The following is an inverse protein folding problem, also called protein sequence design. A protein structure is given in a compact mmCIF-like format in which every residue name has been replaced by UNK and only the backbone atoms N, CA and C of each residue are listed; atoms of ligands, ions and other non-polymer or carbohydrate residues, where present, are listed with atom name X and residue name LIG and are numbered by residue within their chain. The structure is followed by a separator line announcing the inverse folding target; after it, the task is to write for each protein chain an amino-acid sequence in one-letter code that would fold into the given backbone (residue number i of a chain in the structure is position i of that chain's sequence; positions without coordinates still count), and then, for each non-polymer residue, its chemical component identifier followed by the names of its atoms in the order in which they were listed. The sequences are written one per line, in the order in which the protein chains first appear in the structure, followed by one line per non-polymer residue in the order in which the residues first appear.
data_IF_127846291745
#
_entry.id   IF_127846291745
#
_cell.length_a   1.000
_cell.length_b   1.000
_cell.length_c   1.000
_cell.angle_alpha   90.00
_cell.angle_beta   90.00
_cell.angle_gamma   90.00
#
_symmetry.space_group_name_H-M   'P 1'
#
loop_
_entity.id
_entity.type
_entity.pdbx_description
1 polymer ?
#
# COMPACT_ATOMS: atom_id res chain seq x y z
N UNK A 1 -18.32 -26.77 -7.55
CA UNK A 1 -19.33 -25.60 -7.23
C UNK A 1 -19.18 -24.31 -7.56
N UNK A 2 -20.45 -24.26 -8.39
CA UNK A 2 -20.62 -22.90 -9.25
C UNK A 2 -20.72 -21.92 -8.14
N UNK A 3 -19.09 -21.22 -8.11
CA UNK A 3 -19.38 -19.99 -7.37
C UNK A 3 -20.09 -18.53 -7.71
N UNK A 4 -21.16 -18.67 -7.15
CA UNK A 4 -22.46 -17.27 -7.51
C UNK A 4 -21.60 -16.51 -7.11
N UNK A 5 -21.29 -15.62 -8.00
CA UNK A 5 -20.59 -14.32 -7.85
C UNK A 5 -21.67 -12.90 -7.77
N UNK A 6 -21.41 -12.83 -6.17
CA UNK A 6 -22.53 -11.96 -5.65
C UNK A 6 -22.33 -10.47 -6.15
N UNK A 7 -23.76 -9.80 -6.47
CA UNK A 7 -23.61 -8.29 -6.69
C UNK A 7 -23.27 -7.35 -5.79
N UNK A 8 -22.15 -6.55 -5.65
CA UNK A 8 -22.34 -5.42 -4.04
C UNK A 8 -22.81 -4.61 -4.51
N UNK A 9 -23.21 -3.39 -3.80
CA UNK A 9 -23.95 -2.25 -3.76
C UNK A 9 -22.42 -1.27 -4.14
N UNK A 10 -23.10 0.08 -4.29
CA UNK A 10 -22.47 0.80 -3.94
C UNK A 10 -21.52 1.10 -2.81
N UNK A 11 -22.82 1.25 -1.71
CA UNK A 11 -21.74 1.00 -0.45
C UNK A 11 -21.03 -0.25 -0.13
N UNK A 12 -21.96 -1.13 -0.14
CA UNK A 12 -20.30 -2.38 0.09
C UNK A 12 -19.30 -2.58 -0.62
N UNK A 13 -19.02 -1.69 -1.69
CA UNK A 13 -17.66 -1.42 -2.64
C UNK A 13 -16.72 -0.30 -1.98
N UNK A 14 -17.93 0.54 -1.85
CA UNK A 14 -17.21 2.12 -1.05
C UNK A 14 -16.69 1.20 0.90
N UNK A 15 -17.49 0.47 1.26
CA UNK A 15 -16.88 -0.42 2.80
C UNK A 15 -15.79 -0.88 2.59
N UNK A 16 -15.36 -1.71 1.71
CA UNK A 16 -14.61 -2.87 1.21
C UNK A 16 -13.27 -2.00 0.83
N UNK A 17 -13.51 -1.35 0.16
CA UNK A 17 -11.86 -0.30 -0.02
C UNK A 17 -11.97 0.94 1.03
N UNK A 18 -12.73 0.85 1.90
CA UNK A 18 -12.38 1.90 3.09
C UNK A 18 -12.46 3.25 2.17
N UNK A 19 -13.37 3.44 1.58
CA UNK A 19 -13.64 5.18 1.12
C UNK A 19 -15.00 5.52 1.01
N UNK A 20 -14.96 6.62 0.67
CA UNK A 20 -16.65 6.85 0.56
C UNK A 20 -16.78 7.21 -0.39
N UNK A 21 -18.21 6.46 -1.16
CA UNK A 21 -19.16 6.73 -2.06
C UNK A 21 -18.76 8.11 -3.33
N UNK A 22 -18.78 9.08 -2.37
CA UNK A 22 -17.93 9.98 -3.05
C UNK A 22 -17.17 9.59 -3.84
N UNK A 23 -15.79 8.90 -3.29
CA UNK A 23 -14.56 8.87 -3.87
C UNK A 23 -14.96 7.46 -4.85
N UNK A 24 -15.62 6.73 -4.59
CA UNK A 24 -15.65 5.87 -5.56
C UNK A 24 -16.09 6.08 -7.03
N UNK A 25 -17.03 7.00 -6.88
CA UNK A 25 -17.55 7.44 -7.55
C UNK A 25 -16.63 8.46 -8.61
N UNK A 26 -15.97 9.11 -7.73
CA UNK A 26 -14.64 10.14 -8.39
C UNK A 26 -13.47 9.25 -9.40
N UNK A 27 -13.20 7.91 -8.49
CA UNK A 27 -12.38 6.48 -9.53
C UNK A 27 -12.84 6.27 -10.41
N UNK A 28 -14.17 5.79 -10.52
CA UNK A 28 -15.08 5.24 -11.70
C UNK A 28 -15.33 6.25 -13.05
N UNK A 29 -14.86 7.67 -12.32
CA UNK A 29 -14.82 8.64 -13.55
C UNK A 29 -13.88 8.33 -14.02
N UNK A 30 -12.87 8.72 -13.17
CA UNK A 30 -11.09 8.77 -13.71
C UNK A 30 -10.69 7.64 -14.26
N UNK A 31 -11.77 6.81 -14.57
CA UNK A 31 -11.30 5.22 -15.20
C UNK A 31 -9.95 4.24 -14.39
N UNK A 32 -10.02 5.17 -13.06
CA UNK A 32 -9.22 4.51 -11.62
C UNK A 32 -9.62 2.96 -11.02
N UNK A 33 -11.12 2.66 -11.44
CA UNK A 33 -12.37 1.74 -10.84
C UNK A 33 -12.18 1.10 -12.04
N UNK A 34 -13.42 -0.08 -11.79
CA UNK A 34 -13.93 -0.60 -12.88
C UNK A 34 -15.51 0.32 -13.31
N UNK A 35 -15.70 0.34 -14.00
CA UNK A 35 -16.82 0.90 -14.67
C UNK A 35 -18.55 0.18 -13.69
N UNK A 36 -19.44 0.36 -13.09
CA UNK A 36 -20.40 -0.13 -12.43
C UNK A 36 -21.23 -1.17 -13.17
N UNK A 37 -21.87 -2.11 -13.13
CA UNK A 37 -23.60 -2.75 -14.15
C UNK A 37 -24.81 -1.48 -13.58
N UNK A 38 -25.45 -0.87 -14.26
CA UNK A 38 -26.76 -0.05 -14.16
C UNK A 38 -27.72 -1.02 -14.26
N UNK A 39 -28.21 -1.51 -12.81
CA UNK A 39 -29.17 -2.32 -12.98
C UNK A 39 -30.46 -1.73 -12.67
N UNK A 40 -31.25 -0.28 -12.93
CA UNK A 40 -31.84 0.64 -13.27
C UNK A 40 -31.46 2.00 -12.47
N UNK A 41 -31.95 1.90 -11.28
CA UNK A 41 -31.04 2.97 -10.36
C UNK A 41 -29.87 2.44 -9.54
N UNK A 42 -29.62 1.78 -9.32
CA UNK A 42 -28.74 0.76 -8.59
C UNK A 42 -27.04 0.73 -9.83
N UNK A 43 -26.40 1.11 -8.99
CA UNK A 43 -25.06 0.71 -9.65
C UNK A 43 -24.55 -0.51 -8.62
N UNK A 44 -23.95 -1.64 -9.65
CA UNK A 44 -23.93 -2.69 -8.95
C UNK A 44 -22.43 -2.86 -9.61
N UNK A 45 -22.19 -4.02 -8.74
CA UNK A 45 -20.18 -4.44 -9.16
C UNK A 45 -20.57 -5.99 -8.74
N UNK A 46 -19.42 -7.09 -9.68
CA UNK A 46 -19.00 -8.40 -9.51
C UNK A 46 -17.90 -8.15 -8.30
N UNK A 47 -18.39 -8.99 -6.85
CA UNK A 47 -16.91 -9.12 -5.72
C UNK A 47 -15.92 -9.65 -6.53
N UNK A 48 -16.24 -10.70 -7.81
CA UNK A 48 -14.83 -10.97 -7.96
C UNK A 48 -14.36 -9.69 -8.94
N UNK A 49 -14.34 -8.85 -9.45
CA UNK A 49 -13.98 -7.66 -10.47
C UNK A 49 -13.87 -6.97 -9.02
N UNK A 50 -13.93 -6.86 -7.97
CA UNK A 50 -13.45 -5.72 -7.03
C UNK A 50 -12.51 -6.29 -6.49
N UNK A 51 -12.61 -7.87 -6.02
CA UNK A 51 -11.00 -8.49 -5.37
C UNK A 51 -9.84 -8.63 -6.60
N UNK A 52 -10.11 -8.78 -7.87
CA UNK A 52 -9.30 -8.45 -9.39
C UNK A 52 -8.36 -7.04 -9.27
N UNK A 53 -9.65 -5.90 -9.10
CA UNK A 53 -8.90 -4.50 -9.16
C UNK A 53 -7.84 -4.75 -7.64
N UNK A 54 -8.37 -5.27 -6.33
CA UNK A 54 -7.73 -4.96 -4.94
C UNK A 54 -6.10 -5.66 -4.97
N UNK A 55 -6.30 -6.90 -5.88
CA UNK A 55 -5.54 -7.88 -6.27
C UNK A 55 -4.10 -7.11 -6.97
N UNK A 56 -4.78 -6.44 -8.30
CA UNK A 56 -4.02 -5.57 -8.52
C UNK A 56 -3.29 -4.38 -8.28
N UNK A 57 -3.79 -3.86 -7.16
CA UNK A 57 -3.24 -2.60 -6.17
C UNK A 57 -2.17 -3.38 -5.25
N UNK A 58 -2.10 -4.71 -5.23
CA UNK A 58 -1.60 -5.49 -4.26
C UNK A 58 -0.21 -5.76 -4.62
N UNK A 59 -0.25 -6.11 -6.14
CA UNK A 59 0.52 -6.69 -6.89
C UNK A 59 1.52 -4.81 -6.93
N UNK A 60 1.02 -3.78 -7.77
CA UNK A 60 1.81 -2.63 -7.32
C UNK A 60 2.38 -2.28 -6.27
N UNK A 61 2.00 -2.62 -5.24
CA UNK A 61 2.44 -2.27 -3.99
C UNK A 61 3.46 -3.36 -3.34
N UNK A 62 3.47 -4.53 -4.19
CA UNK A 62 4.37 -5.31 -3.63
C UNK A 62 5.54 -5.45 -4.79
N UNK A 63 6.12 -5.13 -6.26
CA UNK A 63 6.40 -4.45 -7.36
C UNK A 63 6.92 -3.10 -6.79
N UNK A 64 6.51 -2.59 -5.74
CA UNK A 64 7.02 -1.10 -5.33
C UNK A 64 8.61 -0.99 -5.08
N UNK A 65 9.59 -0.63 -6.25
CA UNK A 65 10.77 -0.42 -5.68
C UNK A 65 10.94 1.37 -5.00
N UNK A 66 11.71 1.43 -4.36
CA UNK A 66 12.16 2.70 -4.37
C UNK A 66 13.00 3.26 -5.58
N UNK A 67 13.36 4.01 -5.93
CA UNK A 67 13.73 4.67 -7.08
C UNK A 67 15.22 4.37 -7.40
N UNK A 68 15.76 3.88 -5.56
CA UNK A 68 16.95 4.39 -5.45
C UNK A 68 17.97 2.98 -5.76
N UNK A 69 17.17 1.62 -5.62
CA UNK A 69 17.73 0.11 -5.94
C UNK A 69 17.45 -0.25 -7.61
N UNK A 70 17.79 0.41 -8.42
CA UNK A 70 18.30 -0.22 -9.52
C UNK A 70 19.40 -0.85 -9.27
N UNK A 71 19.46 -1.79 -9.21
CA UNK A 71 20.96 -2.65 -9.05
C UNK A 71 21.45 -2.28 -10.92
N UNK A 72 22.37 -1.44 -11.07
CA UNK A 72 22.56 -1.04 -11.70
C UNK A 72 22.80 -2.19 -13.26
N UNK A 73 22.12 -2.10 -14.51
CA UNK A 73 22.74 -3.26 -15.45
C UNK A 73 24.40 -2.48 -15.64
N UNK A 74 25.11 -3.73 -14.96
CA UNK A 74 26.34 -3.97 -14.99
C UNK A 74 26.66 -3.49 -16.66
N UNK A 75 27.58 -3.07 -17.10
CA UNK A 75 28.24 -3.02 -18.88
C UNK A 75 27.91 -4.19 -19.22
N UNK A 76 27.53 -4.81 -20.22
CA UNK A 76 27.69 -5.95 -20.91
C UNK A 76 29.15 -5.58 -21.05
N UNK A 77 30.13 -6.55 -20.90
CA UNK A 77 31.43 -6.93 -21.06
C UNK A 77 31.94 -6.66 -22.52
N UNK A 78 32.73 -5.79 -22.68
CA UNK A 78 33.93 -6.40 -23.59
C UNK A 78 35.09 -7.03 -23.22
N UNK A 79 35.23 -8.36 -24.09
CA UNK A 79 36.81 -8.72 -23.37
C UNK A 79 36.75 -9.24 -22.19
N UNK A 80 37.32 -10.48 -22.26
CA UNK A 80 38.15 -10.83 -21.49
C UNK A 80 39.20 -10.40 -20.63
N UNK A 81 39.88 -10.54 -19.84
CA UNK A 81 41.65 -11.35 -19.73
C UNK A 81 41.30 -11.80 -18.06
N UNK A 82 41.94 -12.67 -17.52
CA UNK A 82 41.66 -13.33 -16.47
C UNK A 82 42.78 -12.21 -15.69
N UNK A 83 42.21 -12.67 -13.79
CA UNK A 83 43.26 -13.26 -12.95
C UNK A 83 42.34 -13.75 -11.89
N UNK A 84 43.43 -14.46 -10.99
CA UNK A 84 42.98 -15.67 -9.88
C UNK A 84 43.28 -15.02 -8.36
N UNK A 85 43.62 -15.89 -7.78
CA UNK A 85 43.89 -15.30 -5.87
C UNK A 85 43.15 -14.48 -5.22
N UNK A 86 42.52 -15.07 -3.63
CA UNK A 86 42.72 -16.21 -3.06
C UNK A 86 41.65 -16.44 -2.03
N UNK A 87 41.46 -17.43 -1.52
CA UNK A 87 41.26 -17.90 -0.22
C UNK A 87 41.35 -17.37 1.06
N UNK A 88 40.83 -17.13 1.53
CA UNK A 88 41.12 -17.15 3.07
C UNK A 88 39.28 -17.17 4.12
N UNK A 89 39.59 -18.51 4.60
CA UNK A 89 38.97 -19.03 5.63
C UNK A 89 38.84 -18.14 6.97
N UNK A 90 37.39 -18.32 7.74
CA UNK A 90 37.65 -18.62 9.37
C UNK A 90 36.21 -17.36 9.74
N UNK A 91 35.65 -17.66 10.81
CA UNK A 91 35.68 -17.01 12.25
C UNK A 91 34.25 -15.93 11.84
N UNK A 92 32.83 -16.61 12.63
CA UNK A 92 32.21 -17.04 13.46
C UNK A 92 31.86 -15.83 14.58
N UNK A 93 30.41 -15.66 15.03
CA UNK A 93 29.99 -15.24 16.23
C UNK A 93 29.20 -13.54 15.59
N UNK A 94 28.23 -13.55 17.46
CA UNK A 94 27.64 -14.89 17.72
C UNK A 94 25.78 -13.76 17.89
N UNK A 95 24.80 -14.29 18.14
CA UNK A 95 23.88 -13.73 18.48
C UNK A 95 23.65 -12.48 19.36
N UNK A 96 23.12 -11.62 19.69
CA UNK A 96 22.58 -10.59 20.20
C UNK A 96 21.18 -10.57 21.12
N UNK A 97 20.83 -10.91 21.85
CA UNK A 97 19.92 -10.87 23.35
C UNK A 97 20.35 -10.23 24.03
N UNK A 98 19.65 -9.14 24.30
CA UNK A 98 19.50 -8.37 25.36
C UNK A 98 18.21 -7.00 25.41
N UNK A 99 17.09 -8.17 26.18
CA UNK A 99 17.42 -7.88 27.81
C UNK A 99 16.22 -6.32 28.03
N UNK A 100 15.46 -6.36 28.63
CA UNK A 100 15.23 -5.55 29.84
C UNK A 100 14.49 -3.65 29.62
N UNK A 101 13.31 -3.87 30.09
CA UNK A 101 12.63 -2.53 30.43
C UNK A 101 13.61 -1.85 31.54
N UNK A 102 12.30 -0.88 32.14
CA UNK A 102 10.96 -0.37 32.37
C UNK A 102 10.59 0.97 31.97
N UNK A 103 9.15 0.51 32.14
CA UNK A 103 8.08 1.60 32.84
C UNK A 103 8.49 3.09 33.12
N UNK A 104 7.87 4.13 32.93
CA UNK A 104 7.35 5.38 33.55
C UNK A 104 6.72 6.42 32.66
N UNK A 105 5.63 6.66 33.85
CA UNK A 105 4.87 7.75 33.31
C UNK A 105 4.09 8.60 32.34
N UNK A 106 3.09 8.30 32.34
CA UNK A 106 2.04 9.46 31.46
C UNK A 106 1.94 10.97 32.39
N UNK A 107 1.95 12.04 31.91
CA UNK A 107 0.86 12.48 32.45
C UNK A 107 -0.41 12.93 31.01
N UNK A 108 -1.80 12.99 31.35
CA UNK A 108 -2.31 13.43 30.42
C UNK A 108 -2.51 15.24 30.67
N UNK A 109 -2.55 16.54 29.37
CA UNK A 109 -2.37 18.02 29.82
C UNK A 109 -3.84 17.99 28.91
N UNK A 110 -4.41 19.18 29.07
CA UNK A 110 -5.54 19.23 27.89
C UNK A 110 -5.48 20.52 27.14
N UNK A 111 -6.44 19.97 26.20
CA UNK A 111 -6.91 21.19 24.91
C UNK A 111 -7.19 22.67 25.39
N UNK A 112 -6.18 23.61 24.35
CA UNK A 112 -6.03 24.89 24.01
C UNK A 112 -6.74 25.21 23.17
N UNK A 113 -7.94 25.60 23.46
CA UNK A 113 -9.12 26.85 22.73
C UNK A 113 -7.90 27.73 22.58
N UNK A 114 -8.20 28.38 20.76
CA UNK A 114 -7.45 29.41 20.86
C UNK A 114 -8.60 30.35 20.28
N UNK A 115 -8.20 31.55 21.10
CA UNK A 115 -9.01 32.88 21.07
C UNK A 115 -8.88 33.70 20.15
N UNK A 116 -9.45 34.07 19.21
CA UNK A 116 -10.10 35.92 19.01
C UNK A 116 -9.18 36.50 17.63
N UNK A 117 -9.54 36.26 16.15
CA UNK A 117 -9.07 37.50 15.29
C UNK A 117 -10.46 38.30 15.47
N UNK A 118 -10.04 39.24 15.60
CA UNK A 118 -11.31 40.57 15.33
C UNK A 118 -10.56 41.21 13.63
N UNK A 119 -11.94 41.20 13.10
CA UNK A 119 -12.72 41.62 12.07
C UNK A 119 -11.93 43.18 12.33
N UNK A 120 -11.50 43.45 11.01
CA UNK A 120 -11.50 45.18 10.64
C UNK A 120 -12.00 45.37 9.54
N UNK A 121 -12.47 46.79 10.18
CA UNK A 121 -13.80 47.25 9.20
C UNK A 121 -13.13 47.70 7.94
#
# INVERSE_FOLDING_TARGET
MMNADPFLTKATVAQLLCCSERTLERMVRADAFPPALRHGKEALWFESVVQQWLQRQRQAQLAWAPAGQTPAPLPQGGVSTVLAVADVTDLASPANSSTGGPALAMPTGPTTKRPGRPNKR
#
